data_IF_414534038612
#
_entry.id   IF_414534038612
#
_cell.length_a   1.000
_cell.length_b   1.000
_cell.length_c   1.000
_cell.angle_alpha   90.00
_cell.angle_beta   90.00
_cell.angle_gamma   90.00
#
_symmetry.space_group_name_H-M   'P 1'
#
loop_
_entity.id
_entity.type
_entity.pdbx_description
1 polymer ?
#
# COMPACT_ATOMS: atom_id res chain seq x y z
N UNK A 1 -6.69 -11.68 -15.70
CA UNK A 1 -4.95 -12.10 -16.34
C UNK A 1 -4.67 -11.42 -17.39
N UNK A 2 -4.53 -10.24 -18.01
CA UNK A 2 -3.35 -9.50 -18.99
C UNK A 2 -1.77 -10.39 -18.95
N UNK A 3 -1.59 -10.89 -20.09
CA UNK A 3 -0.40 -11.66 -20.35
C UNK A 3 0.07 -10.58 -20.70
N UNK A 4 1.39 -10.46 -19.73
CA UNK A 4 2.73 -9.35 -20.77
C UNK A 4 2.89 -10.39 -21.36
N UNK A 5 3.03 -9.63 -22.82
CA UNK A 5 4.15 -10.17 -24.08
C UNK A 5 5.40 -10.39 -23.92
N UNK A 6 6.08 -12.19 -24.25
CA UNK A 6 7.29 -12.17 -23.68
C UNK A 6 8.52 -11.32 -23.97
N UNK A 7 8.05 -10.46 -25.01
CA UNK A 7 9.20 -9.82 -25.81
C UNK A 7 9.22 -8.18 -25.12
N UNK A 8 7.85 -8.10 -23.91
CA UNK A 8 8.55 -6.87 -23.25
C UNK A 8 8.82 -7.13 -21.76
N UNK A 9 8.74 -8.37 -21.31
CA UNK A 9 9.08 -9.21 -20.55
C UNK A 9 10.69 -9.20 -20.33
N UNK A 10 11.02 -9.92 -21.24
CA UNK A 10 12.48 -10.14 -21.53
C UNK A 10 13.40 -8.53 -21.67
N UNK A 11 13.06 -7.68 -22.82
CA UNK A 11 13.49 -6.51 -23.08
C UNK A 11 13.45 -5.92 -22.05
N UNK A 12 12.40 -5.83 -20.54
CA UNK A 12 12.31 -5.13 -19.33
C UNK A 12 13.69 -6.00 -18.19
N UNK A 13 13.51 -7.08 -18.29
CA UNK A 13 14.36 -7.86 -17.47
C UNK A 13 16.10 -7.42 -18.01
N UNK A 14 15.90 -7.66 -19.53
CA UNK A 14 17.28 -7.60 -20.14
C UNK A 14 18.03 -5.75 -20.01
N UNK A 15 17.02 -5.03 -19.71
CA UNK A 15 17.00 -3.46 -19.43
C UNK A 15 17.76 -3.43 -18.03
N UNK A 16 17.27 -3.97 -17.08
CA UNK A 16 17.28 -3.95 -15.60
C UNK A 16 18.87 -4.51 -15.24
N UNK A 17 19.60 -5.90 -16.37
CA UNK A 17 20.30 -6.43 -16.71
C UNK A 17 21.63 -5.96 -16.56
N UNK A 18 21.31 -4.90 -17.38
CA UNK A 18 22.32 -3.90 -18.12
C UNK A 18 22.99 -3.16 -17.33
N UNK A 19 21.47 -2.06 -17.00
CA UNK A 19 21.73 -1.45 -15.60
C UNK A 19 22.57 -1.54 -14.12
N UNK A 20 22.26 -3.01 -14.31
CA UNK A 20 22.93 -3.77 -12.96
C UNK A 20 24.48 -3.74 -12.94
N UNK A 21 24.87 -4.50 -14.00
CA UNK A 21 25.88 -4.89 -14.81
C UNK A 21 26.59 -3.45 -14.71
N UNK A 22 26.35 -3.01 -15.44
CA UNK A 22 27.23 -1.25 -15.77
C UNK A 22 27.09 -0.31 -14.16
N UNK A 23 26.55 -0.81 -13.11
CA UNK A 23 26.49 -0.25 -12.19
C UNK A 23 27.81 -1.26 -11.57
N UNK A 24 27.73 -2.43 -11.33
CA UNK A 24 28.92 -3.12 -10.35
C UNK A 24 29.98 -2.55 -11.74
N UNK A 25 30.36 -2.97 -12.56
CA UNK A 25 31.49 -2.39 -13.22
C UNK A 25 31.77 -1.06 -12.27
N UNK A 26 30.96 0.28 -12.94
CA UNK A 26 31.31 1.36 -12.20
C UNK A 26 32.02 1.34 -10.29
N UNK A 27 31.10 0.54 -10.24
CA UNK A 27 31.98 0.23 -8.44
C UNK A 27 32.78 -0.80 -8.77
N UNK A 28 33.21 -1.49 -9.37
CA UNK A 28 34.56 -2.16 -9.39
C UNK A 28 35.74 -0.69 -9.65
N UNK A 29 35.34 -0.03 -11.07
CA UNK A 29 36.01 0.86 -11.39
C UNK A 29 36.31 1.87 -9.99
N UNK A 30 35.57 2.18 -9.61
CA UNK A 30 35.49 3.60 -8.26
C UNK A 30 36.23 2.87 -6.85
N UNK A 31 36.47 1.41 -7.04
CA UNK A 31 37.19 1.08 -5.73
C UNK A 31 38.20 1.12 -6.22
N UNK A 32 38.98 0.85 -7.54
CA UNK A 32 40.47 0.91 -7.73
C UNK A 32 41.10 1.96 -7.56
N UNK A 33 39.51 3.23 -7.90
CA UNK A 33 39.95 4.95 -8.40
C UNK A 33 40.17 5.00 -6.84
N UNK A 34 39.24 5.02 -5.88
CA UNK A 34 38.83 5.93 -4.49
C UNK A 34 39.70 4.66 -3.05
N UNK A 35 40.62 3.90 -3.53
CA UNK A 35 41.32 2.86 -2.81
C UNK A 35 42.21 4.31 -1.66
N UNK A 36 41.64 4.64 -0.77
CA UNK A 36 42.15 4.75 0.40
C UNK A 36 41.35 6.09 1.19
N UNK A 37 40.05 6.17 0.21
CA UNK A 37 39.22 6.95 1.00
C UNK A 37 37.85 6.59 1.31
N UNK A 38 37.85 6.23 2.83
CA UNK A 38 37.08 5.49 3.67
C UNK A 38 35.57 6.37 3.47
N UNK A 39 34.56 6.11 3.11
CA UNK A 39 33.66 7.13 3.30
C UNK A 39 32.93 6.65 4.63
N UNK A 40 32.99 5.77 5.19
CA UNK A 40 32.31 4.92 6.34
C UNK A 40 32.99 5.49 7.90
N UNK A 41 32.37 6.59 8.18
CA UNK A 41 32.68 7.12 9.57
C UNK A 41 33.21 5.87 10.53
N UNK A 42 34.28 5.71 10.95
CA UNK A 42 34.86 4.55 12.36
C UNK A 42 33.57 4.99 13.07
N UNK A 43 32.95 3.48 14.09
CA UNK A 43 32.33 4.08 14.91
C UNK A 43 30.54 3.73 14.47
N UNK A 44 30.46 4.20 13.20
CA UNK A 44 28.97 4.44 12.74
C UNK A 44 28.32 3.17 12.69
N UNK A 45 27.25 2.82 12.53
CA UNK A 45 26.60 1.28 11.66
C UNK A 45 26.41 2.09 10.09
N UNK A 46 26.58 1.49 8.76
CA UNK A 46 26.29 1.95 8.18
C UNK A 46 24.61 2.48 7.92
N UNK A 47 24.47 3.39 6.79
CA UNK A 47 23.24 4.09 7.04
C UNK A 47 22.74 2.91 5.74
N UNK A 48 23.30 2.31 5.26
CA UNK A 48 22.83 1.91 3.73
C UNK A 48 23.08 0.13 3.85
N UNK A 49 22.92 -0.78 3.74
CA UNK A 49 23.27 -2.25 3.51
C UNK A 49 23.54 -2.05 1.82
N UNK A 50 24.79 -3.08 1.48
CA UNK A 50 25.33 -2.59 0.43
C UNK A 50 24.18 -2.76 -0.94
N UNK A 51 23.32 -3.96 -0.74
CA UNK A 51 22.58 -3.58 -1.98
C UNK A 51 21.30 -2.18 -2.07
N UNK A 52 21.13 -1.98 -0.93
CA UNK A 52 20.42 -0.44 -0.71
C UNK A 52 21.29 0.59 -1.37
N UNK A 53 22.65 0.49 -0.67
CA UNK A 53 23.29 1.33 -1.15
C UNK A 53 23.87 1.44 -2.94
N UNK A 54 23.84 0.24 -3.35
CA UNK A 54 24.28 0.25 -4.46
C UNK A 54 23.23 0.73 -5.55
N UNK A 55 21.63 0.12 -5.20
CA UNK A 55 20.41 0.21 -5.88
C UNK A 55 20.38 2.19 -5.40
N UNK A 56 20.51 2.70 -4.75
CA UNK A 56 20.35 4.13 -4.25
C UNK A 56 21.21 5.01 -5.29
N UNK A 57 22.32 4.79 -5.14
CA UNK A 57 23.62 5.52 -6.01
C UNK A 57 23.77 5.29 -7.19
N UNK A 58 23.02 4.04 -8.01
CA UNK A 58 23.59 3.81 -9.03
C UNK A 58 22.15 3.58 -10.04
N UNK A 59 21.07 3.33 -9.54
CA UNK A 59 19.71 3.37 -10.49
C UNK A 59 19.04 4.38 -9.06
N UNK A 60 18.47 4.24 -8.27
CA UNK A 60 17.20 5.69 -7.73
C UNK A 60 17.66 6.88 -8.18
N UNK A 61 19.44 7.63 -7.60
CA UNK A 61 19.42 8.32 -7.99
C UNK A 61 19.29 9.17 -9.34
N UNK A 62 19.18 8.30 -10.10
CA UNK A 62 19.44 8.80 -11.58
C UNK A 62 17.42 9.05 -12.04
N UNK A 63 16.73 8.44 -11.59
CA UNK A 63 15.45 8.63 -11.81
C UNK A 63 14.45 9.00 -10.94
N UNK A 64 14.89 9.80 -9.79
CA UNK A 64 14.15 10.22 -8.65
C UNK A 64 14.04 11.83 -9.36
N UNK A 65 14.30 12.17 -10.32
CA UNK A 65 13.96 13.23 -10.61
C UNK A 65 12.35 12.99 -11.23
N UNK A 66 12.37 11.99 -12.20
CA UNK A 66 10.94 11.51 -12.74
C UNK A 66 9.99 11.18 -11.87
N UNK A 67 9.85 10.95 -10.84
CA UNK A 67 9.04 10.27 -9.50
C UNK A 67 8.90 11.75 -8.52
N UNK A 68 10.03 12.36 -8.30
CA UNK A 68 10.20 12.65 -6.82
C UNK A 68 9.52 14.27 -7.10
N UNK A 69 9.07 14.83 -8.27
CA UNK A 69 9.20 16.43 -8.40
C UNK A 69 7.90 16.91 -7.47
N UNK A 70 7.84 17.88 -7.08
CA UNK A 70 7.37 18.53 -5.70
C UNK A 70 6.17 18.79 -6.85
N UNK A 71 5.07 18.55 -6.28
CA UNK A 71 3.61 19.52 -6.98
C UNK A 71 3.21 20.48 -6.16
N UNK A 72 2.95 21.78 -7.35
CA UNK A 72 3.06 23.08 -6.59
C UNK A 72 1.69 23.77 -6.62
N UNK A 73 0.65 23.30 -6.90
CA UNK A 73 -0.89 23.24 -7.21
C UNK A 73 -1.89 22.26 -6.57
N UNK A 74 -3.24 22.22 -6.48
CA UNK A 74 -4.27 21.22 -6.11
C UNK A 74 -4.18 19.78 -6.73
N UNK A 75 -4.51 18.52 -6.27
CA UNK A 75 -4.19 17.78 -7.13
C UNK A 75 -5.37 17.55 -8.08
N UNK A 76 -5.93 17.85 -8.95
CA UNK A 76 -7.00 18.52 -9.67
C UNK A 76 -6.06 17.30 -11.10
N UNK A 77 -7.40 17.21 -12.31
CA UNK A 77 -6.98 16.56 -13.30
C UNK A 77 -5.48 16.95 -13.73
N UNK A 78 -5.33 18.54 -14.09
CA UNK A 78 -3.99 19.06 -14.50
C UNK A 78 -3.06 19.54 -12.66
N UNK A 79 -1.81 19.39 -13.14
CA UNK A 79 -1.30 19.56 -11.74
C UNK A 79 -0.04 20.25 -12.38
N UNK A 80 0.64 21.15 -11.71
CA UNK A 80 1.93 22.29 -11.78
C UNK A 80 3.10 21.67 -10.81
N UNK A 81 3.32 20.79 -11.67
CA UNK A 81 5.50 19.84 -10.78
C UNK A 81 5.74 21.27 -10.61
N UNK A 82 7.12 21.31 -9.86
CA UNK A 82 8.24 22.06 -9.70
C UNK A 82 9.45 21.36 -10.31
N UNK A 83 9.87 22.52 -11.41
CA UNK A 83 10.94 21.99 -12.36
C UNK A 83 12.12 21.98 -11.23
N UNK A 84 12.96 21.04 -11.28
CA UNK A 84 14.45 20.81 -10.77
C UNK A 84 15.76 20.97 -11.77
N UNK A 85 16.57 21.32 -11.04
CA UNK A 85 17.65 21.01 -11.77
C UNK A 85 19.06 20.26 -10.96
N UNK A 86 20.15 19.69 -11.85
CA UNK A 86 21.27 19.11 -11.54
C UNK A 86 21.95 18.53 -11.87
N UNK A 87 23.44 19.28 -11.01
CA UNK A 87 24.73 19.28 -11.82
C UNK A 87 25.23 18.32 -11.46
N UNK A 88 24.56 17.11 -10.52
CA UNK A 88 25.58 15.68 -10.13
C UNK A 88 24.96 14.52 -10.92
N UNK A 89 24.06 14.90 -11.75
CA UNK A 89 23.47 13.62 -12.09
C UNK A 89 22.34 13.14 -11.41
N UNK A 90 21.32 13.89 -10.74
CA UNK A 90 20.41 13.94 -10.43
C UNK A 90 20.33 13.27 -8.51
N UNK A 91 21.67 13.90 -8.37
CA UNK A 91 22.43 13.09 -7.02
C UNK A 91 21.93 14.27 -5.75
N UNK A 92 21.85 15.78 -6.37
CA UNK A 92 21.43 17.10 -5.59
C UNK A 92 20.63 17.33 -6.50
N UNK A 93 19.37 17.63 -6.10
CA UNK A 93 18.11 18.29 -6.98
C UNK A 93 18.05 19.93 -6.34
N UNK A 94 17.99 21.10 -6.96
CA UNK A 94 17.54 22.38 -6.34
C UNK A 94 16.05 22.73 -7.45
N UNK A 95 15.32 22.92 -6.41
CA UNK A 95 14.18 23.57 -7.32
C UNK A 95 14.09 25.17 -7.93
N UNK A 96 14.03 24.91 -8.74
CA UNK A 96 13.38 26.42 -9.53
C UNK A 96 12.41 27.13 -9.51
N UNK A 97 11.95 28.19 -9.82
CA UNK A 97 10.58 28.92 -9.57
C UNK A 97 9.87 28.67 -11.03
N UNK A 98 10.48 28.02 -11.69
CA UNK A 98 9.50 27.56 -12.85
C UNK A 98 8.75 26.60 -12.69
N UNK A 99 7.77 26.27 -13.33
CA UNK A 99 6.35 24.87 -12.98
C UNK A 99 6.23 24.68 -14.46
N UNK A 100 5.87 23.56 -14.76
CA UNK A 100 5.43 22.32 -16.05
C UNK A 100 3.97 22.26 -15.78
N UNK A 101 3.03 22.38 -16.18
CA UNK A 101 1.87 21.79 -16.18
C UNK A 101 1.83 20.41 -17.04
N UNK A 102 1.15 19.10 -15.96
CA UNK A 102 0.86 18.02 -16.24
C UNK A 102 -0.50 17.47 -15.96
N UNK A 103 -0.84 16.32 -16.87
CA UNK A 103 -2.25 15.76 -17.18
C UNK A 103 -1.75 14.43 -15.88
N UNK A 104 -2.75 14.49 -15.01
CA UNK A 104 -3.08 13.64 -14.04
C UNK A 104 -3.63 12.57 -14.41
N UNK A 105 -2.70 11.44 -14.71
CA UNK A 105 -2.78 10.05 -14.92
C UNK A 105 -2.61 8.70 -14.07
N UNK A 106 -2.45 9.45 -12.51
CA UNK A 106 -2.11 8.45 -11.18
C UNK A 106 -2.39 8.75 -10.64
N UNK A 107 -3.53 9.70 -10.03
CA UNK A 107 -4.56 10.00 -8.97
C UNK A 107 -5.45 8.78 -8.98
N UNK A 108 -5.73 8.73 -7.51
CA UNK A 108 -6.59 8.05 -6.84
C UNK A 108 -7.79 8.70 -6.29
N UNK A 109 -8.15 10.13 -7.09
CA UNK A 109 -9.08 11.46 -6.89
C UNK A 109 -10.14 10.73 -7.66
N UNK A 110 -10.64 9.69 -8.46
CA UNK A 110 -11.50 9.31 -9.09
C UNK A 110 -12.50 10.30 -9.85
N UNK A 111 -13.08 10.45 -8.25
CA UNK A 111 -14.61 12.19 -8.61
C UNK A 111 -14.09 13.48 -8.59
N UNK A 112 -12.57 13.46 -8.38
CA UNK A 112 -11.80 14.90 -8.23
C UNK A 112 -12.29 16.03 -7.14
N UNK A 113 -13.01 15.40 -6.06
CA UNK A 113 -13.34 16.14 -4.46
C UNK A 113 -11.75 16.45 -3.51
N UNK A 114 -11.21 15.91 -4.13
CA UNK A 114 -9.62 16.28 -3.21
C UNK A 114 -9.21 17.50 -3.75
N UNK A 115 -9.47 18.09 -5.01
CA UNK A 115 -9.22 19.06 -5.76
C UNK A 115 -10.49 20.56 -4.74
N UNK A 116 -10.17 21.91 -5.34
CA UNK A 116 -11.30 22.79 -5.02
C UNK A 116 -12.51 21.98 -5.63
N UNK A 117 -13.16 21.81 -5.15
CA UNK A 117 -14.79 21.38 -5.44
C UNK A 117 -16.06 22.19 -4.71
N UNK A 118 -17.31 22.84 -5.13
CA UNK A 118 -18.17 24.01 -5.50
C UNK A 118 -18.81 23.51 -3.76
N UNK A 119 -18.87 21.83 -4.00
CA UNK A 119 -19.54 21.62 -2.49
C UNK A 119 -18.93 20.94 -1.27
N UNK A 120 -17.74 20.36 -1.37
CA UNK A 120 -17.04 20.39 -0.73
C UNK A 120 -16.10 21.22 0.10
N UNK A 121 -15.78 22.44 -0.39
CA UNK A 121 -14.46 23.25 -0.01
C UNK A 121 -14.86 24.22 1.04
N UNK A 122 -16.44 24.78 0.56
CA UNK A 122 -17.11 25.76 1.28
C UNK A 122 -17.26 25.42 2.75
N UNK A 123 -17.51 23.87 2.93
CA UNK A 123 -17.83 23.17 4.01
C UNK A 123 -16.79 22.70 4.79
N UNK A 124 -15.85 22.25 4.09
CA UNK A 124 -14.41 22.24 4.45
C UNK A 124 -13.75 23.33 5.36
N UNK A 125 -13.97 24.75 4.75
CA UNK A 125 -13.55 26.00 5.60
C UNK A 125 -14.36 26.25 6.80
N UNK A 126 -16.13 26.28 6.53
CA UNK A 126 -16.52 26.69 7.15
C UNK A 126 -16.27 25.91 8.56
N UNK A 127 -15.89 24.16 8.52
CA UNK A 127 -15.60 23.49 9.46
C UNK A 127 -14.47 24.06 10.20
N UNK A 128 -13.24 24.72 9.53
CA UNK A 128 -12.10 25.26 9.70
C UNK A 128 -12.18 26.53 10.94
N UNK A 129 -13.81 26.88 10.48
CA UNK A 129 -13.52 28.08 11.35
C UNK A 129 -14.29 27.87 12.97
N UNK A 130 -14.74 26.44 12.96
CA UNK A 130 -15.02 26.06 14.18
C UNK A 130 -14.05 24.99 15.12
N UNK A 131 -13.22 23.94 14.24
CA UNK A 131 -12.75 23.22 14.74
C UNK A 131 -11.45 23.72 14.21
N UNK A 132 -10.28 22.73 14.69
CA UNK A 132 -8.56 23.04 13.98
C UNK A 132 -8.21 22.06 13.20
N UNK A 133 -7.60 22.33 12.28
CA UNK A 133 -6.85 21.15 11.10
C UNK A 133 -6.42 20.28 12.01
N UNK A 134 -6.38 19.79 13.29
CA UNK A 134 -5.87 18.76 14.03
C UNK A 134 -6.31 18.03 15.20
N UNK A 135 -6.61 17.24 15.98
CA UNK A 135 -6.83 17.15 17.39
C UNK A 135 -5.75 16.98 18.21
N UNK A 136 -4.61 16.97 17.43
CA UNK A 136 -3.20 16.90 18.40
C UNK A 136 -3.89 15.66 19.89
N UNK A 137 -4.51 14.63 19.95
CA UNK A 137 -4.71 13.82 20.56
C UNK A 137 -5.33 12.48 20.12
N UNK A 138 -5.10 11.53 21.10
CA UNK A 138 -6.21 10.08 20.72
C UNK A 138 -7.75 10.44 21.33
N UNK A 139 -8.12 9.42 20.11
CA UNK A 139 -9.68 9.59 20.14
C UNK A 139 -10.13 9.15 21.87
N UNK A 140 -9.22 8.14 22.63
CA UNK A 140 -9.75 7.93 23.70
C UNK A 140 -9.78 9.26 25.18
N UNK A 141 -8.36 10.10 24.49
CA UNK A 141 -7.41 10.87 25.15
C UNK A 141 -8.23 12.44 24.52
N UNK A 142 -9.38 12.59 24.69
CA UNK A 142 -10.27 14.69 23.85
C UNK A 142 -10.13 14.33 22.10
N UNK A 143 -9.79 13.43 21.92
CA UNK A 143 -9.13 13.51 20.59
C UNK A 143 -10.24 13.28 19.35
N UNK A 144 -11.65 13.14 20.28
CA UNK A 144 -12.58 12.78 19.30
C UNK A 144 -13.63 14.43 19.35
N UNK A 145 -14.10 14.68 18.23
CA UNK A 145 -14.71 15.62 17.64
C UNK A 145 -16.16 15.28 17.20
N UNK A 146 -17.52 16.39 17.25
CA UNK A 146 -18.32 16.07 16.69
C UNK A 146 -18.42 15.20 15.33
N UNK A 147 -17.42 15.59 14.60
CA UNK A 147 -17.81 15.10 13.13
C UNK A 147 -17.30 14.22 13.10
N UNK A 148 -16.28 13.71 13.97
CA UNK A 148 -15.74 11.90 13.63
C UNK A 148 -16.58 11.29 14.19
N UNK A 149 -17.73 11.18 14.68
CA UNK A 149 -19.16 10.85 15.27
C UNK A 149 -19.85 10.62 14.25
N UNK A 150 -20.46 12.47 13.42
CA UNK A 150 -21.64 12.31 12.04
C UNK A 150 -20.98 11.25 11.44
N UNK A 151 -19.54 11.22 11.26
CA UNK A 151 -18.99 10.54 9.77
C UNK A 151 -19.18 9.45 9.99
N UNK A 152 -18.71 8.65 10.93
CA UNK A 152 -18.55 7.24 11.27
C UNK A 152 -20.23 6.86 11.03
N UNK A 153 -21.03 7.95 11.87
CA UNK A 153 -22.67 7.33 11.80
C UNK A 153 -23.20 7.43 9.92
N UNK A 154 -22.57 8.69 9.37
CA UNK A 154 -22.99 8.61 7.75
C UNK A 154 -22.56 7.21 7.01
N UNK A 155 -20.95 7.08 7.31
CA UNK A 155 -20.52 5.97 6.84
C UNK A 155 -21.54 4.40 7.33
N UNK A 156 -22.15 4.59 8.06
CA UNK A 156 -22.54 3.40 9.30
C UNK A 156 -23.66 3.08 7.85
N UNK A 157 -24.69 4.70 7.89
CA UNK A 157 -25.77 4.49 6.89
C UNK A 157 -25.61 3.81 5.86
N UNK A 158 -24.67 4.87 4.70
CA UNK A 158 -24.09 4.38 3.52
C UNK A 158 -23.85 2.81 3.55
N UNK A 159 -23.07 2.37 4.33
CA UNK A 159 -22.78 0.75 3.73
C UNK A 159 -23.72 0.05 4.16
N UNK A 160 -24.92 0.16 4.97
CA UNK A 160 -26.09 -0.23 5.74
C UNK A 160 -25.59 -1.38 6.67
N UNK A 161 -24.65 -0.91 7.78
CA UNK A 161 -24.05 -1.45 9.00
C UNK A 161 -23.98 -0.60 10.33
N UNK A 162 -24.80 -2.32 10.92
CA UNK A 162 -25.15 -1.13 12.55
C UNK A 162 -24.14 0.44 13.21
N UNK A 163 -22.56 0.03 12.95
CA UNK A 163 -21.77 0.89 13.55
C UNK A 163 -20.39 0.83 12.07
N UNK A 164 -19.63 1.77 12.16
CA UNK A 164 -18.34 2.16 12.05
C UNK A 164 -17.41 2.81 12.78
N UNK A 165 -15.95 2.48 12.10
CA UNK A 165 -15.35 3.46 13.39
C UNK A 165 -14.66 4.38 12.22
N UNK A 166 -14.07 5.30 12.50
CA UNK A 166 -13.00 5.87 11.26
C UNK A 166 -11.51 5.69 11.71
N UNK A 167 -10.41 5.70 10.73
CA UNK A 167 -9.35 5.62 11.11
C UNK A 167 -8.37 6.52 10.28
N UNK A 168 -7.17 6.83 10.57
CA UNK A 168 -6.70 7.96 9.85
C UNK A 168 -6.37 7.71 8.17
N UNK A 169 -5.73 6.03 7.88
CA UNK A 169 -5.61 5.82 7.08
C UNK A 169 -6.50 4.56 6.56
N UNK A 170 -6.53 4.25 5.16
CA UNK A 170 -6.96 3.03 4.98
C UNK A 170 -5.56 1.30 4.84
N UNK A 171 -4.60 1.81 5.31
CA UNK A 171 -3.41 0.72 5.79
C UNK A 171 -3.68 0.65 7.06
N UNK A 172 -3.56 1.40 7.28
CA UNK A 172 -3.89 1.24 9.43
C UNK A 172 -4.95 0.88 9.52
N UNK A 173 -6.55 1.04 8.84
CA UNK A 173 -7.58 0.31 9.12
C UNK A 173 -7.15 -1.19 8.80
N UNK A 174 -6.53 -2.10 7.94
CA UNK A 174 -6.66 -3.38 7.83
C UNK A 174 -5.38 -4.11 8.96
N UNK A 175 -4.47 -3.24 8.80
CA UNK A 175 -2.90 -3.54 9.56
C UNK A 175 -3.26 -3.72 11.51
N UNK A 176 -4.25 -2.79 11.41
CA UNK A 176 -4.80 -2.56 12.54
C UNK A 176 -5.96 -3.68 13.48
N UNK A 177 -6.77 -3.73 12.40
CA UNK A 177 -8.48 -4.25 12.98
C UNK A 177 -8.00 -5.89 12.72
N UNK A 178 -6.99 -6.67 11.91
CA UNK A 178 -7.66 -7.74 11.33
C UNK A 178 -7.14 -8.68 12.79
N UNK A 179 -5.85 -8.00 13.22
CA UNK A 179 -5.10 -8.52 14.43
C UNK A 179 -5.82 -8.57 15.96
N UNK A 180 -7.02 -7.74 15.97
CA UNK A 180 -7.95 -7.67 16.67
C UNK A 180 -9.46 -8.65 16.17
N UNK A 181 -9.61 -9.20 15.46
CA UNK A 181 -10.92 -10.01 14.87
C UNK A 181 -10.06 -11.46 14.96
N UNK A 182 -8.92 -11.93 14.96
CA UNK A 182 -8.54 -13.16 14.95
C UNK A 182 -7.43 -13.28 15.67
N UNK A 183 -6.68 -13.96 16.17
CA UNK A 183 -5.21 -14.23 16.66
C UNK A 183 -5.03 -15.99 16.25
N UNK A 184 -4.37 -16.13 17.49
CA UNK A 184 -3.74 -18.09 17.67
C UNK A 184 -4.94 -18.61 17.76
N UNK A 185 -5.10 -19.63 16.97
CA UNK A 185 -5.48 -20.55 16.39
C UNK A 185 -6.86 -20.61 15.91
N UNK A 186 -6.63 -19.10 15.37
CA UNK A 186 -8.00 -18.99 14.18
C UNK A 186 -7.15 -19.14 12.82
N UNK A 187 -7.51 -19.27 11.20
CA UNK A 187 -7.29 -19.41 10.32
C UNK A 187 -7.65 -17.98 9.44
N UNK A 188 -6.63 -17.80 8.79
CA UNK A 188 -7.28 -16.55 7.33
C UNK A 188 -6.95 -17.38 6.28
N UNK A 189 -7.89 -16.91 5.33
CA UNK A 189 -7.50 -17.48 4.11
C UNK A 189 -7.57 -16.11 2.92
N UNK A 190 -6.21 -15.65 2.34
CA UNK A 190 -6.16 -14.60 1.65
C UNK A 190 -5.87 -15.01 0.68
N UNK A 191 -6.72 -13.94 -0.22
CA UNK A 191 -6.31 -13.90 -1.92
C UNK A 191 -4.53 -13.84 -2.28
N UNK A 192 -4.10 -13.91 -2.72
CA UNK A 192 -2.92 -14.12 -3.24
C UNK A 192 -2.43 -12.75 -3.55
N UNK A 193 -3.29 -11.45 -4.19
CA UNK A 193 -3.21 -10.29 -4.26
C UNK A 193 -3.78 -9.52 -3.75
N UNK A 194 -3.71 -9.76 -2.37
CA UNK A 194 -4.33 -8.62 -0.98
C UNK A 194 -3.44 -7.98 -1.01
N UNK A 195 -3.74 -6.50 -0.83
CA UNK A 195 -3.00 -5.46 -0.54
C UNK A 195 -2.00 -5.43 0.83
N UNK A 196 -1.19 -5.20 0.49
CA UNK A 196 0.28 -5.41 1.79
C UNK A 196 -0.16 -5.32 3.08
N UNK A 197 -1.11 -4.24 3.09
CA UNK A 197 -1.91 -3.73 4.43
C UNK A 197 -2.74 -4.72 5.68
N UNK A 198 -3.03 -5.91 4.68
CA UNK A 198 -3.88 -6.40 4.47
C UNK A 198 -2.93 -7.58 5.44
N UNK A 199 -1.97 -8.23 4.26
CA UNK A 199 -0.67 -8.81 4.66
C UNK A 199 -0.30 -8.99 5.77
N UNK A 200 0.07 -7.56 6.20
CA UNK A 200 0.26 -7.42 7.56
C UNK A 200 -0.21 -6.98 8.48
N UNK A 201 -1.90 -6.94 8.46
CA UNK A 201 -2.46 -7.10 9.68
C UNK A 201 -2.52 -8.67 9.75
N UNK A 202 -2.88 -9.59 8.98
CA UNK A 202 -2.85 -11.11 9.03
C UNK A 202 -1.35 -11.63 9.75
N UNK A 203 -0.13 -11.42 9.03
CA UNK A 203 0.39 -11.76 10.04
C UNK A 203 1.16 -11.27 11.41
N UNK A 204 0.57 -9.67 11.76
CA UNK A 204 0.67 -9.70 13.23
C UNK A 204 -0.31 -9.86 13.94
N UNK A 205 -1.50 -10.71 13.25
CA UNK A 205 -2.37 -11.48 13.91
C UNK A 205 -1.89 -12.79 14.80
N UNK A 206 -0.76 -13.14 14.58
CA UNK A 206 -0.64 -14.58 14.84
C UNK A 206 -1.19 -15.45 14.61
N UNK A 207 -2.48 -15.95 13.79
CA UNK A 207 -3.17 -16.63 13.52
C UNK A 207 -2.72 -17.13 11.92
N UNK A 208 -3.06 -18.31 11.89
CA UNK A 208 -2.14 -19.11 10.70
C UNK A 208 -2.75 -18.56 9.65
N UNK A 209 -2.05 -18.66 8.51
CA UNK A 209 -2.50 -17.91 6.95
C UNK A 209 -1.93 -18.50 5.79
N UNK A 210 -3.36 -18.76 5.33
CA UNK A 210 -3.21 -19.84 4.30
C UNK A 210 -3.49 -18.78 2.76
N UNK A 211 -2.87 -19.00 1.83
CA UNK A 211 -3.24 -17.91 -0.14
C UNK A 211 -3.97 -18.63 -0.71
N UNK A 212 -4.83 -18.21 -1.31
CA UNK A 212 -5.79 -19.27 -1.96
C UNK A 212 -5.28 -18.43 -3.45
N UNK A 213 -5.04 -18.65 -4.74
CA UNK A 213 -5.19 -18.49 -5.99
C UNK A 213 -5.95 -17.08 -6.22
N UNK A 214 -5.26 -16.38 -6.87
CA UNK A 214 -6.40 -14.93 -7.11
C UNK A 214 -7.65 -15.20 -7.58
N UNK A 215 -8.60 -14.55 -7.19
CA UNK A 215 -9.86 -14.72 -7.41
C UNK A 215 -10.60 -16.00 -8.24
N UNK A 216 -10.33 -16.77 -7.38
CA UNK A 216 -10.10 -18.97 -7.73
C UNK A 216 -11.29 -18.66 -6.52
N UNK A 217 -12.78 -18.87 -6.59
CA UNK A 217 -13.14 -19.96 -5.95
C UNK A 217 -13.22 -21.17 -5.77
N UNK A 218 -12.78 -21.92 -6.67
CA UNK A 218 -12.67 -23.82 -6.53
C UNK A 218 -11.71 -23.43 -5.55
N UNK A 219 -10.22 -22.57 -6.12
CA UNK A 219 -8.95 -23.34 -5.16
C UNK A 219 -9.33 -22.68 -3.84
N UNK A 220 -10.03 -21.91 -3.46
CA UNK A 220 -10.37 -21.32 -1.96
C UNK A 220 -11.16 -22.22 -1.47
N UNK A 221 -11.79 -23.29 -2.12
CA UNK A 221 -12.89 -24.35 -1.86
C UNK A 221 -11.95 -25.29 -1.17
N UNK A 222 -10.78 -25.49 -2.00
CA UNK A 222 -10.12 -26.97 -2.11
C UNK A 222 -9.16 -26.42 -0.84
N UNK A 223 -8.81 -25.13 -0.89
CA UNK A 223 -7.86 -24.83 0.66
C UNK A 223 -8.95 -24.76 2.05
N UNK A 224 -9.95 -24.14 1.84
CA UNK A 224 -11.14 -24.66 2.89
C UNK A 224 -10.92 -26.07 3.72
N UNK A 225 -11.13 -27.17 2.90
CA UNK A 225 -11.55 -28.02 2.67
C UNK A 225 -10.45 -29.24 3.54
N UNK A 226 -9.35 -28.73 2.90
CA UNK A 226 -7.73 -29.29 3.30
C UNK A 226 -7.69 -28.77 4.84
N UNK A 227 -7.69 -27.66 5.13
CA UNK A 227 -6.91 -26.65 6.39
C UNK A 227 -8.62 -26.98 7.33
N UNK A 228 -9.97 -27.37 7.48
CA UNK A 228 -10.86 -28.14 7.73
C UNK A 228 -11.01 -29.34 8.59
N UNK A 229 -10.68 -30.33 7.67
CA UNK A 229 -9.73 -31.39 7.79
C UNK A 229 -8.99 -31.71 8.63
N UNK A 230 -7.86 -30.92 8.22
CA UNK A 230 -6.74 -31.17 8.93
C UNK A 230 -6.51 -30.23 10.41
N UNK A 231 -7.15 -29.43 10.75
CA UNK A 231 -7.15 -28.52 11.66
C UNK A 231 -6.36 -27.66 12.05
N UNK A 232 -6.05 -27.24 12.99
CA UNK A 232 -4.71 -26.37 13.56
C UNK A 232 -3.40 -27.28 13.52
N UNK A 233 -2.63 -25.83 13.45
CA UNK A 233 -0.82 -26.91 12.78
C UNK A 233 -0.68 -27.27 14.11
N UNK A 234 -0.06 -28.93 14.17
CA UNK A 234 0.23 -29.98 15.59
C UNK A 234 -0.25 -30.60 16.31
N UNK A 235 -1.68 -29.31 16.08
CA UNK A 235 -3.14 -30.13 17.25
C UNK A 235 -4.03 -30.30 16.94
N UNK A 236 -4.18 -30.40 15.63
CA UNK A 236 -5.20 -31.21 15.03
C UNK A 236 -6.72 -30.91 15.00
N UNK A 237 -6.57 -29.78 16.17
CA UNK A 237 -7.86 -28.92 16.51
C UNK A 237 -8.49 -28.77 15.97
N UNK A 238 -10.08 -28.56 15.82
CA UNK A 238 -10.97 -27.46 15.12
C UNK A 238 -10.06 -25.82 14.98
N UNK A 239 -10.41 -25.11 13.99
CA UNK A 239 -10.35 -23.86 14.12
C UNK A 239 -11.47 -23.39 14.97
N UNK A 240 -10.62 -22.12 16.09
CA UNK A 240 -11.78 -21.26 16.68
C UNK A 240 -12.52 -20.63 15.54
N UNK A 241 -11.83 -20.10 15.04
CA UNK A 241 -12.46 -19.06 13.58
C UNK A 241 -11.60 -19.07 12.19
N UNK A 242 -12.45 -19.15 11.46
CA UNK A 242 -11.80 -18.80 9.69
C UNK A 242 -12.45 -17.68 9.63
N UNK A 243 -11.46 -17.21 9.07
CA UNK A 243 -12.02 -15.64 8.18
C UNK A 243 -11.21 -15.66 6.45
N UNK A 244 -12.34 -15.33 5.88
CA UNK A 244 -11.87 -14.91 4.23
C UNK A 244 -11.12 -13.82 4.02
N UNK A 245 -10.74 -13.21 3.48
CA UNK A 245 -10.66 -12.00 3.42
C UNK A 245 -9.88 -11.87 1.47
N UNK A 246 -10.54 -10.94 1.07
CA UNK A 246 -10.62 -10.33 -0.19
C UNK A 246 -10.75 -9.01 -0.12
N UNK A 247 -10.00 -8.30 -1.28
CA UNK A 247 -10.22 -6.99 -2.47
C UNK A 247 -11.84 -7.07 -2.60
N UNK A 248 -12.81 -5.95 -2.78
CA UNK A 248 -13.73 -5.66 -3.73
C UNK A 248 -12.70 -5.71 -5.15
N UNK A 249 -12.19 -4.17 -5.50
CA UNK A 249 -11.63 -3.91 -6.49
C UNK A 249 -10.13 -3.46 -6.19
N UNK A 250 -9.42 -4.73 -6.95
CA UNK A 250 -7.90 -4.89 -6.61
C UNK A 250 -7.06 -3.57 -7.16
N UNK A 251 -6.04 -2.83 -6.35
CA UNK A 251 -5.96 -1.58 -6.22
C UNK A 251 -4.79 -1.40 -7.80
N UNK A 252 -4.16 -2.92 -8.10
CA UNK A 252 -3.20 -2.65 -9.36
C UNK A 252 -3.50 -2.86 -10.34
N UNK A 253 -4.24 -4.11 -10.81
CA UNK A 253 -5.08 -4.75 -11.92
C UNK A 253 -6.44 -4.43 -12.25
N UNK A 254 -7.44 -3.59 -11.21
CA UNK A 254 -8.68 -3.18 -11.35
C UNK A 254 -9.18 -4.41 -11.78
N UNK A 255 -9.09 -5.46 -11.60
CA UNK A 255 -10.24 -6.35 -11.54
C UNK A 255 -11.20 -6.23 -10.08
N UNK A 256 -12.16 -6.54 -10.33
CA UNK A 256 -13.41 -7.31 -9.53
C UNK A 256 -13.39 -8.35 -8.91
N UNK A 257 -13.66 -8.42 -7.76
CA UNK A 257 -13.85 -10.01 -7.09
C UNK A 257 -14.98 -10.91 -7.56
N UNK A 258 -14.80 -12.13 -7.48
CA UNK A 258 -15.91 -12.86 -8.29
C UNK A 258 -16.18 -12.79 -6.80
N UNK A 259 -17.25 -12.13 -6.23
CA UNK A 259 -18.10 -11.93 -4.82
C UNK A 259 -18.62 -12.86 -4.40
N UNK A 260 -19.54 -13.22 -5.57
CA UNK A 260 -21.21 -14.10 -5.61
C UNK A 260 -20.78 -15.51 -5.40
N UNK A 261 -19.40 -16.10 -5.92
CA UNK A 261 -19.31 -17.15 -6.00
C UNK A 261 -18.30 -17.87 -4.66
N UNK A 262 -17.37 -16.96 -4.14
CA UNK A 262 -16.34 -17.13 -3.30
C UNK A 262 -17.38 -16.58 -1.81
N UNK A 263 -18.54 -16.08 -2.04
CA UNK A 263 -19.81 -16.22 -0.75
C UNK A 263 -20.46 -17.28 -0.69
N UNK A 264 -20.68 -17.89 -2.23
CA UNK A 264 -21.25 -19.39 -2.06
C UNK A 264 -20.58 -20.65 -1.43
N UNK A 265 -18.73 -20.26 -1.57
CA UNK A 265 -18.25 -21.05 -0.99
C UNK A 265 -18.19 -20.78 0.47
N UNK A 266 -17.80 -19.82 1.12
CA UNK A 266 -17.76 -18.88 2.70
C UNK A 266 -19.00 -19.78 2.93
N UNK A 267 -20.09 -19.60 2.30
CA UNK A 267 -21.70 -19.95 3.07
C UNK A 267 -21.72 -21.60 3.43
N UNK A 268 -21.17 -22.26 2.45
CA UNK A 268 -21.09 -24.30 2.31
C UNK A 268 -20.51 -24.40 3.76
N UNK A 269 -19.28 -23.74 4.57
CA UNK A 269 -18.62 -24.27 5.03
C UNK A 269 -18.83 -23.21 6.65
N UNK A 270 -20.45 -22.95 6.03
CA UNK A 270 -21.09 -21.84 7.39
C UNK A 270 -19.53 -21.03 7.97
N UNK A 271 -18.94 -20.35 7.01
CA UNK A 271 -17.93 -19.04 7.53
C UNK A 271 -18.88 -17.89 8.08
N UNK A 272 -18.13 -17.28 9.07
CA UNK A 272 -18.35 -15.94 9.37
C UNK A 272 -17.59 -14.77 8.42
N UNK A 273 -18.56 -13.99 7.54
CA UNK A 273 -18.25 -13.23 6.58
C UNK A 273 -18.47 -11.60 7.45
N UNK A 274 -17.16 -10.89 7.15
CA UNK A 274 -16.72 -9.60 7.78
C UNK A 274 -16.93 -8.62 6.89
#
# INVERSE_FOLDING_TARGET
>A
MVRLPYLTALTTLFSYGLLFAFGHFRDFFRRILDAGKSSNLKGYAPICLGYEDFYTRRLYLRIQDCFGRPIASAPDAWFDVVERHSNDGNKTLQRTTKTSKCLNLGSYNYLGFAAADEYCTPRVIESLKKYSASTCSARVDGGNTKLHTELEELVARFVGKPAAILFGMGYVTNSAIIPILIGKGGLIVSDSLNHISIVNGARGSGATVRVFQHNNPAHLEDVLREQIAGGQPRTHRPWKKIIVIVEGIYSMEGELCNLPEIMAVCKKYKLTHI
#
